data_IF_828743768394
#
_entry.id   IF_828743768394
#
_cell.length_a   1.000
_cell.length_b   1.000
_cell.length_c   1.000
_cell.angle_alpha   90.00
_cell.angle_beta   90.00
_cell.angle_gamma   90.00
#
_symmetry.space_group_name_H-M   'P 1'
#
loop_
_entity.id
_entity.type
_entity.pdbx_description
1 polymer ?
#
# COMPACT_ATOMS: atom_id res chain seq x y z
N UNK A 1 22.22 -53.66 -31.14
CA UNK A 1 21.92 -52.42 -30.37
C UNK A 1 20.21 -52.34 -31.35
N UNK A 2 19.55 -52.03 -30.99
CA UNK A 2 18.02 -52.22 -31.50
C UNK A 2 17.74 -50.79 -31.19
N UNK A 3 17.29 -50.01 -32.65
CA UNK A 3 16.90 -48.47 -32.97
C UNK A 3 15.47 -48.30 -32.35
N UNK A 4 14.92 -48.86 -32.47
CA UNK A 4 13.32 -49.41 -31.89
C UNK A 4 13.52 -48.64 -30.26
N UNK A 5 14.11 -49.26 -29.26
CA UNK A 5 14.34 -49.98 -28.26
C UNK A 5 14.87 -48.10 -27.56
N UNK A 6 15.51 -47.80 -28.31
CA UNK A 6 16.38 -46.38 -28.24
C UNK A 6 15.52 -45.58 -28.61
N UNK A 7 14.54 -45.31 -29.64
CA UNK A 7 13.36 -44.45 -29.76
C UNK A 7 12.55 -44.57 -28.59
N UNK A 8 12.07 -45.75 -27.95
CA UNK A 8 11.01 -45.77 -26.81
C UNK A 8 11.19 -45.51 -25.71
N UNK A 9 12.30 -45.24 -25.44
CA UNK A 9 13.30 -44.93 -24.18
C UNK A 9 13.39 -43.09 -24.31
N UNK A 10 13.71 -42.75 -25.00
CA UNK A 10 13.75 -41.10 -25.31
C UNK A 10 12.44 -40.30 -25.52
N UNK A 11 11.52 -41.07 -26.03
CA UNK A 11 10.13 -40.81 -25.97
C UNK A 11 9.39 -40.44 -24.81
N UNK A 12 9.63 -41.68 -24.03
CA UNK A 12 9.52 -41.87 -22.70
C UNK A 12 9.99 -40.46 -21.58
N UNK A 13 11.08 -40.54 -21.74
CA UNK A 13 12.11 -39.35 -20.55
C UNK A 13 11.16 -37.71 -21.37
N UNK A 14 11.09 -37.34 -22.74
CA UNK A 14 10.64 -36.05 -23.20
C UNK A 14 9.09 -36.29 -22.61
N UNK A 15 8.52 -36.69 -22.10
CA UNK A 15 7.40 -36.64 -21.75
C UNK A 15 7.17 -36.53 -20.72
N UNK A 16 7.69 -37.04 -19.67
CA UNK A 16 8.01 -36.96 -18.06
C UNK A 16 8.98 -35.82 -17.83
N UNK A 17 9.13 -34.78 -18.16
CA UNK A 17 9.80 -34.10 -18.14
C UNK A 17 9.05 -32.53 -18.39
N UNK A 18 8.38 -32.36 -19.11
CA UNK A 18 7.02 -31.83 -19.42
C UNK A 18 6.25 -30.88 -18.37
N UNK A 19 5.50 -32.02 -17.64
CA UNK A 19 4.40 -31.14 -16.95
C UNK A 19 4.91 -30.93 -15.13
N UNK A 20 6.13 -30.91 -14.99
CA UNK A 20 6.73 -30.79 -13.69
C UNK A 20 7.31 -29.34 -13.31
N UNK A 21 6.81 -28.37 -14.31
CA UNK A 21 7.14 -26.97 -15.14
C UNK A 21 6.33 -26.20 -14.36
N UNK A 22 5.23 -26.32 -13.85
CA UNK A 22 4.55 -25.05 -13.13
C UNK A 22 3.97 -25.98 -11.95
N UNK A 23 4.74 -26.64 -11.15
CA UNK A 23 3.95 -26.80 -9.73
C UNK A 23 5.12 -26.33 -9.07
N UNK A 24 6.43 -24.94 -9.78
CA UNK A 24 7.33 -24.68 -8.57
C UNK A 24 7.41 -22.94 -8.41
N UNK A 25 6.03 -22.79 -9.01
CA UNK A 25 6.19 -21.49 -8.38
C UNK A 25 5.74 -21.22 -7.18
N UNK A 26 6.51 -20.22 -6.26
CA UNK A 26 6.38 -20.21 -5.14
C UNK A 26 4.70 -19.91 -4.57
N UNK A 27 4.28 -20.07 -3.72
CA UNK A 27 3.14 -20.00 -3.08
C UNK A 27 2.96 -18.30 -2.84
N UNK A 28 2.26 -17.64 -3.98
CA UNK A 28 2.01 -15.91 -3.73
C UNK A 28 1.17 -16.38 -2.36
N UNK A 29 1.18 -15.59 -1.62
CA UNK A 29 0.49 -14.96 -0.12
C UNK A 29 -0.91 -14.56 -1.19
N UNK A 30 -1.85 -14.92 -0.36
CA UNK A 30 -3.51 -14.60 -0.97
C UNK A 30 -4.12 -13.28 0.17
N UNK A 31 -5.48 -12.90 -0.06
CA UNK A 31 -6.14 -12.22 0.85
C UNK A 31 -6.79 -13.25 1.52
N UNK A 32 -6.72 -14.42 1.90
CA UNK A 32 -7.40 -15.41 2.48
C UNK A 32 -7.26 -15.63 4.12
N UNK A 33 -8.21 -15.17 4.57
CA UNK A 33 -7.22 -15.64 6.03
C UNK A 33 -7.12 -14.18 6.87
N UNK A 34 -6.95 -12.86 6.13
CA UNK A 34 -6.22 -11.79 6.60
C UNK A 34 -7.05 -11.06 7.50
N UNK A 35 -8.51 -11.30 7.97
CA UNK A 35 -9.41 -10.29 8.30
C UNK A 35 -8.98 -9.95 9.66
N UNK A 36 -8.12 -10.59 10.44
CA UNK A 36 -7.92 -10.33 12.22
C UNK A 36 -6.65 -9.10 11.68
N UNK A 37 -5.72 -9.69 10.99
CA UNK A 37 -4.93 -9.00 10.31
C UNK A 37 -5.02 -7.57 10.18
N UNK A 38 -6.12 -7.38 8.75
CA UNK A 38 -6.60 -6.63 8.08
C UNK A 38 -7.29 -4.81 9.32
N UNK A 39 -8.43 -5.73 10.29
CA UNK A 39 -8.40 -5.33 11.33
C UNK A 39 -7.23 -4.67 12.49
N UNK A 40 -6.41 -5.34 12.74
CA UNK A 40 -5.49 -4.41 13.46
C UNK A 40 -4.87 -3.26 12.90
N UNK A 41 -4.27 -3.62 11.54
CA UNK A 41 -3.71 -2.94 10.88
C UNK A 41 -4.89 -1.56 10.65
N UNK A 42 -5.82 -1.26 10.20
CA UNK A 42 -7.34 -0.47 10.79
C UNK A 42 -6.98 0.63 12.20
N UNK A 43 -6.35 -0.55 13.24
CA UNK A 43 -6.49 0.24 14.41
C UNK A 43 -5.39 0.61 14.54
N UNK A 44 -4.21 0.65 13.93
CA UNK A 44 -2.73 1.52 14.58
C UNK A 44 -2.77 2.96 14.37
N UNK A 45 -2.56 2.92 16.03
CA UNK A 45 -3.06 4.48 16.36
C UNK A 45 -1.83 5.21 15.39
N UNK A 46 -1.22 5.23 14.65
CA UNK A 46 -0.39 6.29 13.55
C UNK A 46 -1.25 6.44 12.29
N UNK A 47 -2.25 5.96 12.23
CA UNK A 47 -3.63 6.58 11.22
C UNK A 47 -3.96 7.30 11.56
N UNK A 48 -4.19 7.77 12.72
CA UNK A 48 -4.73 9.26 13.37
C UNK A 48 -4.27 10.23 13.77
N UNK A 49 -3.33 10.04 13.44
CA UNK A 49 -1.94 10.96 13.34
C UNK A 49 -2.64 12.22 11.99
N UNK A 50 -2.69 13.63 12.33
CA UNK A 50 -2.75 14.52 11.17
C UNK A 50 -2.94 15.67 11.59
N UNK A 51 -2.30 16.79 11.03
CA UNK A 51 -2.20 18.15 11.19
C UNK A 51 -3.55 18.52 11.45
N UNK A 52 -3.35 19.55 12.64
CA UNK A 52 -4.91 20.67 13.32
C UNK A 52 -5.80 21.02 12.29
N UNK A 53 -6.98 20.58 12.45
CA UNK A 53 -7.96 21.50 11.52
C UNK A 53 -7.84 20.73 10.09
N UNK A 54 -6.76 19.49 10.03
CA UNK A 54 -7.29 18.59 8.93
C UNK A 54 -8.04 18.13 8.96
N UNK A 55 -9.36 17.79 7.46
CA UNK A 55 -10.49 17.13 7.95
C UNK A 55 -10.62 15.50 7.05
N UNK A 56 -11.12 14.63 7.46
CA UNK A 56 -11.33 13.86 6.92
C UNK A 56 -11.86 13.55 6.13
N UNK A 57 -11.45 12.71 4.69
CA UNK A 57 -12.43 12.84 3.82
C UNK A 57 -12.93 11.07 3.72
N UNK A 58 -13.67 10.86 4.43
CA UNK A 58 -14.35 9.65 4.54
C UNK A 58 -14.95 9.17 3.20
N UNK A 59 -15.11 7.47 2.89
CA UNK A 59 -15.59 7.43 1.47
C UNK A 59 -15.30 5.94 1.54
N UNK A 60 -16.32 5.02 1.99
CA UNK A 60 -16.72 3.57 1.28
C UNK A 60 -16.01 3.50 -0.27
N UNK A 61 -15.49 2.81 -0.30
CA UNK A 61 -14.49 1.68 0.06
C UNK A 61 -13.03 2.13 0.26
N UNK A 62 -12.60 3.50 0.37
CA UNK A 62 -11.70 3.93 -0.17
C UNK A 62 -10.83 4.09 1.41
N UNK A 63 -11.52 4.93 2.34
CA UNK A 63 -11.12 4.71 3.84
C UNK A 63 -11.12 3.58 4.27
N UNK A 64 -9.75 2.96 4.97
CA UNK A 64 -9.69 1.73 5.69
C UNK A 64 -9.07 0.66 5.74
N UNK A 65 -8.94 -0.31 6.22
CA UNK A 65 -7.94 -1.44 6.20
C UNK A 65 -8.55 -2.13 4.68
N UNK A 66 -7.70 -3.36 4.03
CA UNK A 66 -8.20 -3.93 3.39
C UNK A 66 -7.09 -4.61 2.86
N UNK A 67 -7.27 -5.68 2.15
CA UNK A 67 -6.22 -6.52 1.46
C UNK A 67 -6.27 -5.83 0.16
N UNK A 68 -5.21 -5.86 -0.70
CA UNK A 68 -4.87 -6.27 -2.18
C UNK A 68 -3.90 -7.49 -2.26
N UNK A 69 -4.64 -7.66 -3.51
CA UNK A 69 -3.91 -9.36 -3.62
C UNK A 69 -4.06 -8.88 -5.78
N UNK A 70 -2.63 -8.61 -6.14
CA UNK A 70 -2.38 -8.50 -7.11
C UNK A 70 -1.55 -9.05 -7.92
N UNK A 71 -1.03 -8.99 -9.24
CA UNK A 71 0.30 -9.84 -9.96
C UNK A 71 1.28 -9.68 -9.64
N UNK A 72 1.99 -8.94 -8.48
CA UNK A 72 2.80 -8.65 -7.41
C UNK A 72 2.65 -9.10 -6.26
N UNK A 73 1.50 -9.75 -5.81
CA UNK A 73 1.53 -10.51 -4.56
C UNK A 73 0.56 -10.23 -3.52
N UNK A 74 0.22 -10.42 -2.43
CA UNK A 74 -1.01 -9.89 -1.94
C UNK A 74 -0.22 -8.87 -0.70
N UNK A 75 -0.97 -7.54 -0.04
CA UNK A 75 -0.29 -6.86 1.34
C UNK A 75 -1.65 -6.65 1.77
N UNK A 76 -1.51 -5.60 2.27
CA UNK A 76 -2.27 -5.20 3.39
C UNK A 76 -1.97 -3.90 3.33
N UNK A 77 -3.50 -2.96 3.05
CA UNK A 77 -3.41 -1.72 2.98
C UNK A 77 -4.45 -0.45 4.33
N UNK A 78 -4.10 0.40 4.62
CA UNK A 78 -4.73 1.24 5.77
C UNK A 78 -4.74 2.16 5.26
N UNK A 79 -5.86 3.17 4.65
CA UNK A 79 -5.92 4.59 3.74
C UNK A 79 -6.79 5.40 4.98
N UNK A 80 -5.90 6.41 4.91
CA UNK A 80 -6.59 7.46 5.48
C UNK A 80 -6.17 8.96 4.66
N UNK A 81 -7.74 9.24 4.08
CA UNK A 81 -7.80 10.82 2.66
C UNK A 81 -7.80 11.67 3.94
N UNK A 82 -7.28 13.10 3.56
CA UNK A 82 -7.31 14.27 4.16
C UNK A 82 -7.44 15.45 3.20
N UNK A 83 -8.66 16.55 3.54
CA UNK A 83 -8.02 17.67 3.25
C UNK A 83 -7.25 18.67 4.23
N UNK A 84 -6.50 19.49 3.96
CA UNK A 84 -6.62 20.57 4.81
C UNK A 84 -6.21 21.85 4.18
N UNK A 85 -6.41 23.14 4.95
CA UNK A 85 -6.11 24.24 4.39
C UNK A 85 -4.97 25.32 4.49
N UNK A 86 -3.80 24.13 5.30
CA UNK A 86 -2.40 24.63 4.97
C UNK A 86 -1.60 24.28 3.70
N UNK A 87 -0.58 23.64 3.97
CA UNK A 87 0.43 23.79 2.78
C UNK A 87 1.01 22.37 2.90
N UNK A 88 0.98 21.86 1.97
CA UNK A 88 2.45 20.47 2.07
C UNK A 88 3.48 20.32 2.87
N UNK A 89 4.33 21.45 2.85
CA UNK A 89 5.41 21.74 3.68
C UNK A 89 4.85 21.37 5.53
N UNK A 90 3.69 22.26 5.79
CA UNK A 90 3.16 21.96 6.70
C UNK A 90 2.68 20.56 7.22
N UNK A 91 1.99 19.89 6.54
CA UNK A 91 1.77 18.28 6.45
C UNK A 91 3.55 17.72 6.83
N UNK A 92 3.92 18.15 5.67
CA UNK A 92 5.61 16.89 5.83
C UNK A 92 6.77 17.22 6.86
N UNK A 93 6.37 18.81 7.42
CA UNK A 93 6.94 18.91 9.23
C UNK A 93 5.89 18.68 9.68
N UNK A 94 4.90 18.64 9.76
CA UNK A 94 3.99 17.51 11.04
C UNK A 94 4.78 16.10 11.01
N UNK A 95 3.94 15.49 9.69
CA UNK A 95 4.36 13.66 9.81
C UNK A 95 5.74 13.57 10.36
N UNK A 96 6.92 14.77 9.73
CA UNK A 96 8.81 14.43 10.23
C UNK A 96 8.65 14.47 11.94
N UNK A 97 8.20 15.30 12.16
CA UNK A 97 7.67 14.95 13.89
C UNK A 97 7.33 14.04 14.56
N UNK A 98 5.82 14.21 14.30
CA UNK A 98 4.87 13.15 14.74
C UNK A 98 5.23 11.78 14.62
N UNK A 99 5.52 11.16 13.52
CA UNK A 99 5.57 9.89 12.98
C UNK A 99 6.94 9.59 13.83
N UNK A 100 8.08 10.61 13.23
CA UNK A 100 9.64 9.81 14.30
C UNK A 100 9.07 9.88 15.88
N UNK A 101 7.98 11.11 16.26
CA UNK A 101 7.63 10.43 17.91
C UNK A 101 7.43 9.72 18.34
N UNK A 102 6.01 8.69 17.05
CA UNK A 102 5.78 7.62 17.12
C UNK A 102 6.44 6.23 16.83
N UNK A 103 7.73 6.96 16.78
CA UNK A 103 8.71 5.59 16.16
C UNK A 103 8.86 4.96 14.40
N UNK A 104 8.31 5.85 13.83
CA UNK A 104 8.52 5.88 12.39
C UNK A 104 9.44 6.88 11.88
N UNK A 105 10.74 6.48 11.14
CA UNK A 105 11.50 7.56 10.70
C UNK A 105 11.28 7.11 8.67
N UNK A 106 11.21 9.09 8.31
CA UNK A 106 11.56 8.82 6.88
C UNK A 106 12.46 7.96 6.23
N UNK A 107 12.51 7.29 5.39
CA UNK A 107 13.52 6.52 4.58
C UNK A 107 14.95 7.55 3.70
N UNK A 108 14.05 8.43 3.35
CA UNK A 108 14.96 9.72 2.62
C UNK A 108 14.91 10.44 3.11
N UNK A 109 14.85 11.88 2.63
CA UNK A 109 14.85 13.09 2.76
C UNK A 109 13.54 13.70 2.65
N UNK A 110 12.57 14.47 3.57
CA UNK A 110 11.24 14.72 3.03
C UNK A 110 11.33 16.05 2.14
N UNK A 111 12.69 15.96 1.32
CA UNK A 111 12.62 16.86 0.20
C UNK A 111 12.83 15.74 -1.06
N UNK A 112 12.88 14.92 -0.80
CA UNK A 112 13.15 13.96 -2.31
C UNK A 112 11.93 12.51 -1.88
N UNK A 113 10.73 13.39 -2.57
CA UNK A 113 9.66 12.25 -2.74
C UNK A 113 9.76 11.64 -4.48
N UNK A 114 9.37 10.39 -4.26
CA UNK A 114 9.23 9.31 -5.12
C UNK A 114 7.94 9.59 -5.92
N UNK A 115 8.40 9.99 -7.44
CA UNK A 115 7.89 10.31 -8.52
C UNK A 115 6.80 9.44 -9.32
N UNK A 116 6.03 8.73 -9.12
CA UNK A 116 5.12 8.20 -10.54
C UNK A 116 4.04 8.19 -10.32
N UNK A 117 3.40 9.43 -10.96
CA UNK A 117 2.07 10.05 -10.49
C UNK A 117 1.45 11.04 -9.53
N UNK A 118 2.28 10.45 -8.45
CA UNK A 118 2.31 10.88 -7.12
C UNK A 118 3.17 11.04 -6.79
N UNK A 119 3.41 11.75 -5.66
CA UNK A 119 4.86 12.19 -4.30
C UNK A 119 4.71 11.87 -3.62
N UNK A 120 5.33 10.83 -2.91
CA UNK A 120 4.97 9.41 -2.06
C UNK A 120 6.28 9.62 -1.28
N UNK A 121 6.25 10.03 0.46
CA UNK A 121 7.28 9.53 1.30
C UNK A 121 6.59 8.27 1.92
N UNK A 122 8.20 7.57 2.23
CA UNK A 122 7.95 6.67 3.16
C UNK A 122 8.76 6.81 4.61
N UNK A 123 8.16 6.04 5.74
CA UNK A 123 8.50 6.17 6.39
C UNK A 123 8.19 4.59 7.34
N UNK A 124 9.47 4.10 7.77
CA UNK A 124 9.59 2.56 8.50
C UNK A 124 9.85 3.25 9.76
N UNK A 125 9.27 1.48 10.45
CA UNK A 125 9.73 1.37 12.23
C UNK A 125 10.47 -0.01 12.27
N UNK A 126 11.20 -0.05 13.14
CA UNK A 126 12.11 -1.55 12.77
C UNK A 126 10.81 -3.25 12.90
N UNK A 127 9.80 -2.45 13.66
CA UNK A 127 9.09 -3.88 14.30
C UNK A 127 7.60 -3.14 13.68
N UNK A 128 7.26 -2.18 13.22
CA UNK A 128 5.50 -1.75 13.09
C UNK A 128 5.65 -2.14 11.36
N UNK A 129 4.28 -1.77 10.67
CA UNK A 129 4.07 -2.08 9.50
C UNK A 129 4.30 -0.32 9.04
N UNK A 130 4.63 -0.48 7.72
CA UNK A 130 5.36 0.67 7.10
C UNK A 130 4.50 1.79 6.97
N UNK A 131 4.83 3.16 6.27
CA UNK A 131 3.34 4.23 6.53
C UNK A 131 4.39 5.18 5.18
N UNK A 132 2.71 5.59 4.30
CA UNK A 132 3.11 6.40 3.56
C UNK A 132 2.15 7.54 3.39
N UNK A 133 2.73 8.43 3.28
CA UNK A 133 2.34 9.74 2.70
C UNK A 133 2.20 10.33 1.48
N UNK A 134 1.33 10.56 0.83
CA UNK A 134 0.78 10.81 -0.59
C UNK A 134 0.09 12.08 -0.59
N UNK A 135 0.85 12.71 -1.82
CA UNK A 135 0.00 13.99 -2.29
C UNK A 135 -0.57 14.09 -3.53
N UNK A 136 -1.97 14.42 -3.61
CA UNK A 136 -2.65 14.15 -4.92
C UNK A 136 -3.72 14.94 -4.64
N UNK A 137 -4.32 15.73 -6.24
CA UNK A 137 -4.58 16.47 -5.93
C UNK A 137 -6.60 15.35 -6.20
N UNK A 138 -7.61 16.50 -5.90
CA UNK A 138 -8.67 15.40 -5.64
C UNK A 138 -9.24 15.11 -7.19
N UNK A 139 -8.68 15.62 -8.51
CA UNK A 139 -8.81 15.10 -9.82
C UNK A 139 -8.09 13.58 -9.96
N UNK A 140 -7.20 13.71 -9.35
CA UNK A 140 -5.66 12.35 -9.09
C UNK A 140 -6.54 11.52 -8.33
N UNK A 141 -7.32 11.70 -7.14
CA UNK A 141 -7.67 11.04 -6.20
C UNK A 141 -9.03 10.48 -6.92
N UNK A 142 -10.05 11.31 -7.59
CA UNK A 142 -10.88 10.27 -8.54
C UNK A 142 -10.56 9.61 -9.58
N UNK A 143 -9.12 9.68 -10.33
CA UNK A 143 -8.88 8.63 -11.19
C UNK A 143 -8.52 7.90 -10.80
N UNK A 144 -7.66 7.66 -9.61
CA UNK A 144 -6.74 6.89 -9.23
C UNK A 144 -7.52 5.98 -7.93
N UNK A 145 -8.58 6.71 -7.15
CA UNK A 145 -9.32 6.18 -6.52
C UNK A 145 -11.00 6.00 -6.74
N UNK A 146 -11.31 6.59 -7.80
CA UNK A 146 -12.46 5.99 -8.02
C UNK A 146 -13.68 7.49 -7.15
N UNK A 147 -12.97 8.18 -6.12
CA UNK A 147 -13.64 8.77 -5.15
C UNK A 147 -14.81 9.72 -5.52
N UNK A 148 -15.92 9.82 -5.43
CA UNK A 148 -17.05 10.55 -5.73
C UNK A 148 -18.27 10.57 -4.54
N UNK A 149 -18.49 11.73 -4.11
CA UNK A 149 -18.67 12.84 -5.02
C UNK A 149 -17.72 13.42 -4.76
N UNK A 150 -17.20 15.25 -5.53
CA UNK A 150 -16.24 15.30 -5.79
C UNK A 150 -15.29 16.19 -4.62
N UNK A 151 -14.56 15.54 -3.77
CA UNK A 151 -13.83 16.19 -2.11
C UNK A 151 -13.90 17.10 -1.87
N UNK A 152 -13.61 18.22 -3.05
CA UNK A 152 -14.02 19.55 -2.39
C UNK A 152 -15.20 20.15 -2.55
N UNK A 153 -16.20 19.62 -2.94
CA UNK A 153 -17.79 19.97 -2.86
C UNK A 153 -18.23 19.14 -1.13
N UNK A 154 -17.32 18.11 -0.79
CA UNK A 154 -17.92 17.53 0.69
C UNK A 154 -17.34 18.31 1.83
N UNK A 155 -16.49 18.95 1.07
CA UNK A 155 -16.12 20.37 2.69
C UNK A 155 -16.00 21.57 2.57
N UNK A 156 -16.78 22.36 3.44
CA UNK A 156 -16.46 23.59 2.92
C UNK A 156 -15.44 24.52 3.59
N UNK A 157 -13.90 23.67 3.41
CA UNK A 157 -12.91 24.61 3.72
C UNK A 157 -12.60 24.43 2.12
N UNK A 158 -11.42 25.51 1.66
CA UNK A 158 -10.56 25.97 0.48
C UNK A 158 -9.39 25.35 1.00
N UNK A 159 -9.61 24.04 1.14
CA UNK A 159 -8.66 23.06 0.82
C UNK A 159 -7.91 22.95 -0.21
N UNK A 160 -6.48 23.58 0.17
CA UNK A 160 -5.54 23.72 -0.59
C UNK A 160 -4.29 22.57 -0.44
N UNK A 161 -4.60 21.88 0.23
CA UNK A 161 -3.53 20.85 -0.12
C UNK A 161 -4.60 19.14 0.57
N UNK A 162 -4.38 18.32 -0.45
CA UNK A 162 -4.89 17.30 -0.29
C UNK A 162 -3.70 16.04 0.15
N UNK A 163 -4.04 14.79 0.61
CA UNK A 163 -3.14 13.86 0.95
C UNK A 163 -3.73 13.20 1.62
N UNK A 164 -3.12 11.34 1.33
CA UNK A 164 -3.31 10.31 1.86
C UNK A 164 -2.58 9.46 2.90
N UNK A 165 -2.77 9.50 3.75
CA UNK A 165 -2.00 8.71 5.30
C UNK A 165 -2.06 7.02 5.19
N UNK A 166 -1.30 6.29 5.18
CA UNK A 166 -1.55 4.93 4.69
C UNK A 166 -0.74 3.97 5.32
N UNK A 167 -0.63 2.99 5.90
CA UNK A 167 -0.25 2.15 6.29
C UNK A 167 0.07 0.67 5.52
N UNK A 168 1.23 0.11 5.22
CA UNK A 168 1.10 -1.21 4.82
C UNK A 168 1.90 -2.52 5.38
N UNK A 169 1.49 -3.31 5.50
CA UNK A 169 1.76 -4.46 5.79
C UNK A 169 1.96 -5.31 4.89
N UNK A 170 2.46 -6.75 5.60
CA UNK A 170 2.30 -8.20 4.61
C UNK A 170 1.45 -8.87 5.13
N UNK A 171 0.65 -9.14 4.48
CA UNK A 171 -0.91 -10.22 4.83
C UNK A 171 -0.79 -10.59 6.08
N UNK A 172 0.12 -11.30 6.97
CA UNK A 172 -0.09 -11.48 8.46
C UNK A 172 0.14 -10.65 9.07
N UNK A 173 0.17 -9.60 8.61
CA UNK A 173 0.07 -8.32 9.52
C UNK A 173 1.85 -7.32 10.04
N UNK A 174 2.82 -8.39 9.31
CA UNK A 174 3.89 -8.23 9.98
C UNK A 174 4.14 -6.96 9.12
N UNK A 175 5.69 -6.43 9.27
CA UNK A 175 6.52 -5.32 8.90
C UNK A 175 7.05 -5.55 7.39
N UNK A 176 5.88 -4.85 6.44
CA UNK A 176 6.73 -5.10 5.10
C UNK A 176 7.64 -3.32 5.11
N UNK A 177 9.04 -3.36 4.01
CA UNK A 177 9.32 -1.90 3.90
C UNK A 177 8.41 -1.57 2.45
N UNK A 178 9.11 -0.01 2.44
CA UNK A 178 7.94 0.70 1.33
C UNK A 178 8.79 0.19 -0.22
#
# INVERSE_FOLDING_TARGET
MNMLAVRAVLAALLVGTSLSGCSFLPHFDTCEGTEAAVAALDQLPALELHPKGAVVVDGDPWSGAHCVDDTAGAWLTADRFYAYGGTRKQVLDHYGREASAAGWRPVDGLDAGFGRGFVVFCFESPDQPSITLAFASPEQLREFHGMEPHPAELLGVDARTWYTWSAEAQPDGSRMDC
#
